data_IF_497406282251
#
_entry.id   IF_497406282251
#
_cell.length_a   1.000
_cell.length_b   1.000
_cell.length_c   1.000
_cell.angle_alpha   90.00
_cell.angle_beta   90.00
_cell.angle_gamma   90.00
#
_symmetry.space_group_name_H-M   'P 1'
#
loop_
_entity.id
_entity.type
_entity.pdbx_description
1 polymer ?
#
# COMPACT_ATOMS: atom_id res chain seq x y z
N UNK A 1 26.51 17.04 3.84
CA UNK A 1 25.59 17.83 2.75
C UNK A 1 24.11 18.56 3.42
N UNK A 2 23.92 19.47 3.60
CA UNK A 2 22.63 19.91 4.25
C UNK A 2 21.58 19.19 3.87
N UNK A 3 20.61 18.40 4.96
CA UNK A 3 19.56 17.31 4.60
C UNK A 3 18.66 18.82 4.00
N UNK A 4 17.78 18.54 3.47
CA UNK A 4 16.92 19.05 2.58
C UNK A 4 15.54 19.55 3.67
N UNK A 5 15.35 20.15 3.94
CA UNK A 5 14.30 20.14 5.11
C UNK A 5 13.02 19.79 4.53
N UNK A 6 12.27 18.42 5.44
CA UNK A 6 11.86 17.77 5.51
C UNK A 6 10.42 19.07 5.33
N UNK A 7 9.27 18.45 4.62
CA UNK A 7 8.23 19.21 4.12
C UNK A 7 7.31 19.15 5.78
N UNK A 8 6.31 20.35 5.46
CA UNK A 8 5.43 20.19 7.00
C UNK A 8 4.19 20.01 6.09
N UNK A 9 3.49 19.20 6.43
CA UNK A 9 2.28 18.70 5.69
C UNK A 9 1.40 19.05 6.94
N UNK A 10 1.55 19.53 7.97
CA UNK A 10 0.16 19.83 9.46
C UNK A 10 -0.72 20.15 8.43
N UNK A 11 -1.69 19.85 8.89
CA UNK A 11 -3.28 20.54 8.34
C UNK A 11 -3.72 19.78 6.62
N UNK A 12 -2.64 19.00 6.43
CA UNK A 12 -2.55 18.05 5.35
C UNK A 12 -3.36 16.62 5.47
N UNK A 13 -4.34 16.03 5.05
CA UNK A 13 -5.07 15.24 4.46
C UNK A 13 -4.74 13.98 3.44
N UNK A 14 -4.70 12.92 3.76
CA UNK A 14 -4.33 11.77 2.89
C UNK A 14 -5.15 10.90 2.88
N UNK A 15 -5.76 10.27 1.74
CA UNK A 15 -7.06 9.38 1.98
C UNK A 15 -6.14 8.23 1.27
N UNK A 16 -5.73 6.87 1.64
CA UNK A 16 -5.53 5.80 0.89
C UNK A 16 -6.23 4.85 0.78
N UNK A 17 -7.03 3.89 -0.42
CA UNK A 17 -7.95 3.34 -0.93
C UNK A 17 -7.01 2.11 -1.20
N UNK A 18 -7.01 0.82 -0.55
CA UNK A 18 -6.64 -0.51 -0.51
C UNK A 18 -7.85 -1.44 -0.35
N UNK A 19 -7.00 -3.15 -1.11
CA UNK A 19 -7.92 -3.88 -1.29
C UNK A 19 -8.15 -4.90 0.13
N UNK A 20 -6.97 -4.90 0.80
CA UNK A 20 -6.74 -6.10 1.56
C UNK A 20 -5.75 -5.54 2.95
N UNK A 21 -5.64 -5.69 4.31
CA UNK A 21 -5.16 -5.86 5.40
C UNK A 21 -3.26 -6.25 5.11
N UNK A 22 -2.66 -5.85 5.07
CA UNK A 22 -0.99 -5.88 4.70
C UNK A 22 -0.50 -4.98 3.83
N UNK A 23 -2.01 -4.60 2.28
CA UNK A 23 -1.76 -3.74 1.08
C UNK A 23 -0.62 -2.19 1.80
N UNK A 24 -1.43 -1.57 2.78
CA UNK A 24 -1.06 -0.17 3.60
C UNK A 24 0.57 -0.27 3.90
N UNK A 25 0.90 -1.78 4.22
CA UNK A 25 2.29 -1.89 4.58
C UNK A 25 3.19 -2.10 3.73
N UNK A 26 3.06 -2.87 2.18
CA UNK A 26 3.58 -3.78 1.18
C UNK A 26 3.59 -2.24 0.13
N UNK A 27 2.98 -1.72 0.09
CA UNK A 27 2.77 -1.20 -1.45
C UNK A 27 3.43 0.35 -0.75
N UNK A 28 2.97 0.97 0.52
CA UNK A 28 3.44 2.38 0.32
C UNK A 28 3.69 2.84 2.16
N UNK A 29 3.77 1.62 2.86
CA UNK A 29 4.33 2.00 3.85
C UNK A 29 5.23 2.87 4.79
N UNK A 30 6.64 2.97 4.09
CA UNK A 30 7.19 4.08 4.51
C UNK A 30 6.68 4.98 3.79
N UNK A 31 6.52 5.68 3.07
CA UNK A 31 5.86 6.99 2.48
C UNK A 31 4.54 7.62 3.75
N UNK A 32 3.76 6.34 3.80
CA UNK A 32 2.73 6.85 4.94
C UNK A 32 3.62 6.96 6.07
N UNK A 33 4.25 6.27 6.63
CA UNK A 33 5.32 6.60 7.96
C UNK A 33 5.67 7.84 7.36
N UNK A 34 6.61 8.55 6.68
CA UNK A 34 6.90 9.73 6.22
C UNK A 34 6.17 10.34 6.67
N UNK A 35 5.02 10.96 5.40
CA UNK A 35 4.02 11.36 5.74
C UNK A 35 3.51 12.07 6.97
N UNK A 36 3.05 10.96 7.96
CA UNK A 36 2.53 11.08 9.42
C UNK A 36 3.57 11.93 9.91
N UNK A 37 5.58 11.22 10.12
CA UNK A 37 6.03 12.28 10.91
C UNK A 37 6.10 14.04 10.30
N UNK A 38 5.59 13.85 9.13
CA UNK A 38 5.65 15.46 8.41
C UNK A 38 4.63 16.11 8.89
N UNK A 39 3.62 15.33 9.40
CA UNK A 39 2.47 16.13 10.33
C UNK A 39 1.10 15.41 9.46
N UNK A 40 1.06 15.17 8.16
CA UNK A 40 -0.10 14.76 7.53
C UNK A 40 -1.16 13.79 8.40
N UNK A 41 -2.02 13.94 8.51
CA UNK A 41 -3.32 12.97 8.77
C UNK A 41 -3.76 11.76 7.80
N UNK A 42 -3.33 10.79 8.19
CA UNK A 42 -3.66 9.44 7.13
C UNK A 42 -5.12 8.71 7.37
N UNK A 43 -5.98 9.17 6.34
CA UNK A 43 -7.00 7.86 6.54
C UNK A 43 -6.60 6.66 5.64
N UNK A 44 -6.62 5.12 6.07
CA UNK A 44 -6.74 4.24 5.49
C UNK A 44 -8.31 4.16 5.30
N UNK A 45 -8.85 3.64 3.84
CA UNK A 45 -9.81 2.95 3.96
C UNK A 45 -9.33 1.38 2.83
N UNK A 46 -9.41 0.05 4.04
CA UNK A 46 -9.77 -1.18 3.52
C UNK A 46 -10.83 -1.37 3.22
N UNK A 47 -10.94 -2.38 1.85
CA UNK A 47 -12.10 -2.75 0.75
C UNK A 47 -12.62 -3.86 1.54
N UNK A 48 -11.77 -5.04 1.76
CA UNK A 48 -12.35 -6.29 2.50
C UNK A 48 -11.62 -6.30 3.76
N UNK A 49 -11.76 -7.31 4.83
CA UNK A 49 -11.13 -7.69 6.00
C UNK A 49 -10.12 -8.88 5.14
N UNK A 50 -10.01 -9.36 4.01
CA UNK A 50 -9.04 -10.24 3.95
C UNK A 50 -9.33 -11.90 4.05
N UNK A 51 -10.73 -12.50 4.25
CA UNK A 51 -10.93 -13.36 4.89
C UNK A 51 -11.14 -14.62 4.08
N UNK A 52 -10.56 -14.29 3.15
CA UNK A 52 -10.24 -15.49 1.77
C UNK A 52 -8.82 -15.76 1.47
N UNK A 53 -7.66 -15.27 2.43
CA UNK A 53 -6.31 -15.39 1.80
C UNK A 53 -6.02 -16.64 2.78
N UNK A 54 -4.56 -16.76 2.36
CA UNK A 54 -4.18 -18.08 3.08
C UNK A 54 -3.54 -17.53 4.62
N UNK A 55 -3.42 -18.88 5.35
CA UNK A 55 -3.42 -18.62 6.64
C UNK A 55 -1.87 -19.55 6.99
N UNK A 56 -0.91 -18.50 7.25
CA UNK A 56 0.61 -19.01 7.50
C UNK A 56 0.73 -20.17 8.69
N UNK A 57 -0.11 -19.76 9.78
CA UNK A 57 -0.27 -20.70 10.86
C UNK A 57 -1.59 -20.64 11.32
N UNK A 58 -2.03 -22.01 11.38
CA UNK A 58 -3.28 -22.31 11.65
C UNK A 58 -3.87 -21.68 12.96
N UNK A 59 -3.14 -21.89 13.87
CA UNK A 59 -3.14 -21.76 15.28
C UNK A 59 -3.55 -20.27 15.45
N UNK A 60 -3.44 -19.44 14.72
CA UNK A 60 -3.82 -17.63 14.58
C UNK A 60 -5.45 -17.70 14.30
N UNK A 61 -5.73 -18.86 13.93
CA UNK A 61 -7.57 -18.65 13.41
C UNK A 61 -8.18 -19.97 14.07
N UNK A 62 -7.38 -20.73 14.82
CA UNK A 62 -7.79 -21.77 15.77
C UNK A 62 -9.39 -21.48 16.31
N UNK A 63 -9.93 -20.19 16.82
CA UNK A 63 -10.65 -20.15 17.79
C UNK A 63 -11.76 -18.78 16.65
N UNK A 64 -10.93 -18.21 16.26
CA UNK A 64 -11.39 -16.66 14.93
C UNK A 64 -11.30 -16.66 13.83
N UNK A 65 -12.84 -16.59 13.31
CA UNK A 65 -12.25 -16.15 11.36
C UNK A 65 -11.13 -15.09 11.04
N UNK A 66 -10.41 -15.58 10.21
CA UNK A 66 -9.40 -14.79 9.24
C UNK A 66 -9.38 -13.50 9.08
N UNK A 67 -10.89 -12.90 8.72
CA UNK A 67 -10.97 -11.93 8.75
C UNK A 67 -11.04 -10.52 9.90
N UNK A 68 -11.11 -11.06 11.32
CA UNK A 68 -11.12 -10.59 12.49
C UNK A 68 -9.40 -10.62 12.97
N UNK A 69 -8.71 -11.77 12.64
CA UNK A 69 -7.12 -11.98 12.80
C UNK A 69 -6.79 -10.45 12.12
N UNK A 70 -7.13 -10.62 10.51
CA UNK A 70 -6.66 -9.57 9.95
C UNK A 70 -6.81 -8.50 9.73
N UNK A 71 -8.14 -8.09 10.53
CA UNK A 71 -8.44 -6.41 11.02
C UNK A 71 -7.72 -6.29 12.10
N UNK A 72 -7.35 -7.28 13.17
CA UNK A 72 -6.77 -6.20 14.61
C UNK A 72 -4.74 -6.13 13.84
N UNK A 73 -4.29 -7.23 12.84
CA UNK A 73 -3.26 -6.82 12.38
C UNK A 73 -2.67 -5.76 11.62
N UNK A 74 -3.99 -5.73 10.68
CA UNK A 74 -4.13 -4.05 10.43
C UNK A 74 -3.97 -2.59 11.36
N UNK A 75 -4.53 -2.95 12.10
CA UNK A 75 -4.61 -1.94 13.50
C UNK A 75 -3.25 -2.20 13.83
N UNK A 76 -2.48 -2.84 14.33
CA UNK A 76 -1.50 -2.91 14.57
C UNK A 76 -0.43 -2.15 13.98
N UNK A 77 -0.64 -2.47 12.51
CA UNK A 77 0.15 -2.30 11.48
C UNK A 77 0.04 -0.37 11.49
N UNK A 78 -0.73 0.25 11.37
CA UNK A 78 -1.79 1.78 11.20
C UNK A 78 -0.80 2.11 12.51
N UNK A 79 -0.84 1.68 13.40
CA UNK A 79 -0.11 2.37 14.79
C UNK A 79 1.32 2.63 14.54
N UNK A 80 1.75 1.39 14.07
CA UNK A 80 3.20 1.58 13.61
C UNK A 80 3.86 2.49 12.55
N UNK A 81 2.60 2.96 11.63
CA UNK A 81 2.88 3.51 10.82
C UNK A 81 2.64 5.14 10.58
N UNK A 82 1.89 4.78 11.94
CA UNK A 82 1.28 6.61 11.96
C UNK A 82 -0.40 6.62 11.59
N UNK A 83 -0.83 6.20 11.16
CA UNK A 83 -2.07 5.77 10.23
C UNK A 83 -3.41 6.70 11.20
N UNK A 84 -3.43 7.83 11.42
CA UNK A 84 -4.59 8.47 11.98
C UNK A 84 -6.31 7.82 12.21
N UNK A 85 -6.29 6.66 11.11
CA UNK A 85 -7.67 6.65 11.10
C UNK A 85 -8.04 5.12 10.17
N UNK A 86 -8.43 4.01 10.62
CA UNK A 86 -8.73 3.16 9.77
C UNK A 86 -10.03 2.50 9.60
N UNK A 87 -10.91 2.65 8.41
CA UNK A 87 -11.92 1.89 8.23
C UNK A 87 -11.82 0.63 7.23
N UNK A 88 -12.39 -0.42 7.57
CA UNK A 88 -12.34 -1.37 7.11
C UNK A 88 -13.72 -2.28 6.29
N UNK A 89 -13.88 -1.87 5.54
CA UNK A 89 -15.32 -2.30 4.56
C UNK A 89 -15.29 -3.94 4.65
N UNK A 90 -16.70 -4.46 4.50
CA UNK A 90 -17.32 -6.16 4.46
C UNK A 90 -17.28 -6.41 2.95
N UNK A 91 -16.64 -5.76 1.96
CA UNK A 91 -16.73 -5.96 0.53
C UNK A 91 -15.94 -7.69 0.51
N UNK A 92 -16.12 -8.50 -0.06
CA UNK A 92 -16.21 -10.00 0.11
C UNK A 92 -14.61 -9.99 -0.59
N UNK A 93 -13.83 -10.17 -0.05
CA UNK A 93 -12.82 -10.59 -0.14
C UNK A 93 -12.71 -12.21 -1.66
N UNK A 94 -11.76 -11.69 -2.30
CA UNK A 94 -11.51 -12.41 -3.81
C UNK A 94 -12.25 -11.85 -4.60
N UNK A 95 -13.51 -10.83 -4.55
CA UNK A 95 -14.71 -10.49 -5.46
C UNK A 95 -14.73 -8.94 -5.94
N UNK A 96 -13.47 -8.41 -5.02
CA UNK A 96 -13.54 -7.35 -4.83
C UNK A 96 -13.95 -6.29 -6.49
N UNK A 97 -13.91 -7.17 -7.39
CA UNK A 97 -13.84 -5.98 -9.04
C UNK A 97 -15.19 -6.58 -9.66
N UNK A 98 -16.25 -7.08 -9.07
CA UNK A 98 -17.21 -8.19 -9.26
C UNK A 98 -18.32 -7.62 -8.28
N UNK A 99 -17.70 -7.43 -7.00
CA UNK A 99 -18.36 -6.90 -5.74
C UNK A 99 -19.52 -5.59 -6.42
N UNK A 100 -20.51 -5.51 -5.25
CA UNK A 100 -21.21 -4.35 -5.60
C UNK A 100 -20.98 -2.86 -5.87
N UNK A 101 -20.18 -2.72 -7.29
CA UNK A 101 -19.87 -1.76 -7.59
C UNK A 101 -20.44 -0.61 -7.44
N UNK A 102 -21.91 -0.33 -6.92
CA UNK A 102 -22.22 1.17 -6.56
C UNK A 102 -21.92 2.00 -5.61
N UNK A 103 -22.12 0.37 -4.43
CA UNK A 103 -22.18 0.57 -3.40
C UNK A 103 -20.14 1.04 -2.60
N UNK A 104 -19.47 0.00 -3.04
CA UNK A 104 -18.20 0.51 -3.30
C UNK A 104 -17.47 1.90 -3.57
N UNK A 105 -18.33 2.55 -4.56
CA UNK A 105 -17.88 3.20 -5.40
C UNK A 105 -18.39 4.54 -4.71
N UNK A 106 -19.62 4.47 -4.29
CA UNK A 106 -20.56 5.37 -3.10
C UNK A 106 -19.70 5.77 -1.54
N UNK A 107 -19.17 4.66 -1.30
CA UNK A 107 -17.87 4.71 0.19
C UNK A 107 -16.96 5.45 -0.33
N UNK A 108 -16.24 4.91 -1.06
CA UNK A 108 -15.18 6.10 -1.95
C UNK A 108 -15.63 7.80 -1.78
N UNK A 109 -16.74 7.93 -2.75
CA UNK A 109 -16.95 9.50 -3.18
C UNK A 109 -17.16 10.03 -1.63
N UNK A 110 -18.09 9.36 -0.51
CA UNK A 110 -18.64 9.87 0.88
C UNK A 110 -17.19 10.18 1.49
N UNK A 111 -15.82 9.47 1.36
CA UNK A 111 -14.68 9.76 2.31
C UNK A 111 -14.08 10.77 1.75
N UNK A 112 -14.63 10.79 0.41
CA UNK A 112 -13.50 12.02 -0.36
C UNK A 112 -14.12 13.26 0.20
N UNK A 113 -15.85 13.63 0.48
CA UNK A 113 -16.67 14.56 0.44
C UNK A 113 -16.10 14.70 2.17
N UNK A 114 -16.55 13.62 2.87
CA UNK A 114 -15.88 14.12 4.34
C UNK A 114 -14.52 13.99 4.48
N UNK A 115 -13.64 13.74 4.45
CA UNK A 115 -12.06 13.81 4.85
C UNK A 115 -11.59 14.99 3.86
N UNK A 116 -12.12 15.64 2.53
CA UNK A 116 -11.51 16.50 1.43
C UNK A 116 -9.79 16.34 1.61
N UNK A 117 -9.26 15.17 1.29
CA UNK A 117 -8.28 14.56 0.93
C UNK A 117 -7.23 16.16 -0.11
N UNK A 118 -6.57 15.90 0.37
CA UNK A 118 -5.24 16.71 -0.32
C UNK A 118 -4.42 15.98 -1.35
N UNK A 119 -4.09 14.23 -1.15
CA UNK A 119 -4.09 13.54 -1.91
C UNK A 119 -4.80 12.07 -1.67
N UNK A 120 -5.20 11.44 -2.29
CA UNK A 120 -5.37 9.73 -3.19
C UNK A 120 -4.76 9.11 -3.45
N UNK A 121 -4.20 8.16 -2.69
CA UNK A 121 -3.46 7.18 -2.91
C UNK A 121 -4.34 5.30 -3.28
N UNK A 122 -3.97 4.98 -3.88
CA UNK A 122 -4.66 4.03 -4.86
C UNK A 122 -3.20 2.76 -5.56
N UNK A 123 -3.82 1.58 -5.77
CA UNK A 123 -2.94 0.71 -7.12
C UNK A 123 -2.97 1.70 -8.15
N UNK A 124 -1.98 1.23 -9.02
CA UNK A 124 -1.99 1.07 -10.40
C UNK A 124 -3.11 -0.03 -11.31
N UNK A 125 -3.16 0.46 -12.58
CA UNK A 125 -4.20 -0.62 -13.24
C UNK A 125 -3.72 -2.19 -13.30
N UNK A 126 -2.53 -2.38 -12.75
CA UNK A 126 -2.35 -3.30 -13.19
C UNK A 126 -1.80 -4.57 -11.64
N UNK A 127 -2.48 -3.56 -11.06
CA UNK A 127 -2.70 -4.29 -9.41
C UNK A 127 -1.86 -4.50 -8.32
N UNK A 128 -0.18 -3.92 -9.03
CA UNK A 128 1.15 -4.42 -8.70
C UNK A 128 1.73 -5.48 -8.89
N UNK A 129 0.60 -6.83 -8.94
CA UNK A 129 0.79 -8.62 -9.71
C UNK A 129 -0.31 -9.16 -10.37
N UNK A 130 -1.35 -8.21 -10.84
CA UNK A 130 -2.45 -8.60 -11.70
C UNK A 130 -3.74 -8.75 -10.42
N UNK A 131 -3.48 -8.71 -9.42
CA UNK A 131 -4.75 -9.18 -8.78
C UNK A 131 -5.78 -8.81 -8.65
N UNK A 132 -6.95 -9.46 -8.87
CA UNK A 132 -7.89 -8.86 -9.32
C UNK A 132 -8.98 -7.96 -8.53
N UNK A 133 -9.02 -8.22 -7.39
CA UNK A 133 -9.06 -7.04 -6.25
C UNK A 133 -8.88 -5.98 -6.35
N UNK A 134 -7.30 -5.80 -6.47
CA UNK A 134 -6.49 -4.78 -6.50
C UNK A 134 -6.57 -3.93 -7.72
N UNK A 135 -7.28 -4.56 -8.80
CA UNK A 135 -7.68 -3.99 -10.64
C UNK A 135 -8.82 -2.99 -10.12
N UNK A 136 -9.57 -4.18 -9.19
CA UNK A 136 -11.20 -3.42 -8.72
C UNK A 136 -11.12 -2.26 -7.63
N UNK A 137 -10.48 -1.95 -6.78
CA UNK A 137 -10.02 -0.84 -5.87
C UNK A 137 -9.51 -0.11 -6.79
N UNK A 138 -8.51 -0.40 -7.72
CA UNK A 138 -8.50 0.61 -8.88
C UNK A 138 -9.07 1.58 -9.44
N UNK A 139 -9.99 0.94 -10.22
CA UNK A 139 -11.28 1.10 -11.06
C UNK A 139 -12.09 2.10 -10.08
N UNK A 140 -12.51 1.51 -9.25
CA UNK A 140 -13.78 1.98 -8.37
C UNK A 140 -13.09 3.93 -7.87
N UNK A 141 -11.53 3.27 -7.15
CA UNK A 141 -11.14 4.65 -6.63
C UNK A 141 -10.92 5.39 -7.83
N UNK A 142 -10.31 5.20 -9.05
CA UNK A 142 -10.65 6.07 -10.26
C UNK A 142 -11.24 6.95 -10.80
N UNK A 143 -12.57 6.16 -10.64
CA UNK A 143 -14.00 6.34 -11.03
C UNK A 143 -14.24 7.54 -10.10
N UNK A 144 -14.12 7.24 -9.07
CA UNK A 144 -14.51 8.33 -7.49
C UNK A 144 -14.31 9.02 -7.49
N UNK A 145 -12.73 9.78 -7.75
CA UNK A 145 -12.24 10.45 -7.91
C UNK A 145 -12.27 11.53 -8.85
N UNK A 146 -12.34 10.83 -9.96
CA UNK A 146 -12.71 11.85 -12.04
C UNK A 146 -14.17 11.93 -11.51
N UNK A 147 -15.35 11.40 -10.42
CA UNK A 147 -16.74 12.32 -10.54
C UNK A 147 -17.03 13.77 -10.09
N UNK A 148 -15.65 14.14 -9.36
CA UNK A 148 -15.04 15.34 -8.43
C UNK A 148 -15.03 16.51 -9.47
N UNK A 149 -14.72 15.99 -11.26
CA UNK A 149 -14.53 16.98 -12.35
C UNK A 149 -13.08 17.72 -12.05
N UNK A 150 -13.15 18.85 -12.14
CA UNK A 150 -11.78 20.01 -11.56
C UNK A 150 -11.90 20.44 -10.12
N UNK A 151 -12.94 19.44 -9.35
CA UNK A 151 -12.17 19.67 -7.56
C UNK A 151 -11.49 18.27 -7.15
N UNK A 152 -11.31 17.62 -8.55
CA UNK A 152 -11.15 16.62 -7.76
C UNK A 152 -9.49 16.70 -7.00
N UNK A 153 -9.14 15.85 -5.87
CA UNK A 153 -8.11 15.77 -5.41
C UNK A 153 -6.75 15.06 -6.17
N UNK A 154 -5.56 14.74 -6.02
CA UNK A 154 -4.79 14.50 -6.82
C UNK A 154 -4.91 12.80 -6.78
N UNK A 155 -4.33 12.17 -7.37
CA UNK A 155 -4.67 10.47 -7.50
C UNK A 155 -3.21 10.14 -8.21
N UNK A 156 -2.80 9.46 -6.95
CA UNK A 156 -1.30 8.72 -6.91
C UNK A 156 -1.57 7.38 -7.14
N UNK A 157 -0.78 6.58 -7.93
CA UNK A 157 -0.85 5.06 -7.61
C UNK A 157 0.59 4.66 -7.43
N UNK A 158 0.34 3.48 -6.61
CA UNK A 158 1.53 2.93 -6.01
C UNK A 158 1.87 1.70 -7.41
N UNK A 159 3.42 2.17 -7.28
CA UNK A 159 3.90 1.03 -8.34
C UNK A 159 5.00 0.07 -7.78
N UNK A 160 5.14 -1.20 -7.91
CA UNK A 160 6.67 -1.86 -8.15
C UNK A 160 7.49 -1.70 -9.22
N UNK A 161 8.85 -2.00 -9.25
CA UNK A 161 9.77 -1.79 -10.44
C UNK A 161 9.83 -3.67 -10.41
N UNK A 162 9.66 -4.15 -11.48
CA UNK A 162 9.55 -5.56 -12.11
C UNK A 162 11.39 -5.81 -11.46
N UNK A 163 10.97 -7.26 -10.87
CA UNK A 163 12.47 -7.64 -10.41
C UNK A 163 12.41 -7.32 -8.69
N UNK A 164 11.76 -6.80 -8.51
CA UNK A 164 12.16 -6.22 -7.24
C UNK A 164 11.54 -7.55 -6.19
N UNK A 165 10.71 -7.93 -6.39
CA UNK A 165 9.77 -9.19 -5.54
C UNK A 165 10.96 -10.48 -5.31
N UNK A 166 11.50 -10.86 -6.33
CA UNK A 166 12.71 -12.08 -6.93
C UNK A 166 13.94 -11.46 -6.05
N UNK A 167 14.18 -10.65 -6.20
CA UNK A 167 15.77 -9.91 -5.95
C UNK A 167 15.20 -9.53 -4.31
N UNK A 168 14.07 -9.53 -3.45
CA UNK A 168 13.86 -10.25 -1.82
C UNK A 168 13.73 -11.18 -1.83
N UNK A 169 12.91 -12.34 -2.56
CA UNK A 169 13.24 -13.70 -2.30
C UNK A 169 14.42 -14.33 -2.55
N UNK A 170 15.11 -14.07 -3.53
CA UNK A 170 16.80 -14.21 -4.18
C UNK A 170 17.69 -14.27 -2.45
N UNK A 171 17.49 -12.82 -1.74
CA UNK A 171 18.42 -12.44 -0.46
C UNK A 171 17.62 -13.41 0.37
N UNK A 172 16.28 -13.56 0.80
CA UNK A 172 15.96 -14.08 1.65
C UNK A 172 16.61 -15.95 1.69
N UNK A 173 16.13 -16.52 0.09
CA UNK A 173 16.41 -17.44 -0.02
C UNK A 173 18.35 -17.51 0.52
N UNK A 174 19.20 -16.37 -0.10
CA UNK A 174 20.54 -16.65 0.15
C UNK A 174 20.84 -16.46 2.25
N UNK A 175 20.01 -15.94 2.61
CA UNK A 175 19.88 -15.86 4.00
C UNK A 175 19.29 -17.14 4.79
N UNK A 176 18.99 -18.40 3.98
CA UNK A 176 18.51 -19.37 4.58
C UNK A 176 16.92 -19.64 4.76
N UNK A 177 15.93 -18.76 4.10
CA UNK A 177 15.01 -19.22 3.59
C UNK A 177 14.59 -20.53 2.65
N UNK A 178 13.61 -21.39 2.78
CA UNK A 178 13.80 -22.78 1.76
C UNK A 178 12.85 -22.04 1.01
N UNK A 179 12.93 -22.37 -0.79
CA UNK A 179 12.31 -21.78 -1.49
C UNK A 179 10.91 -23.01 -1.98
N UNK A 180 10.49 -22.69 -0.54
CA UNK A 180 8.84 -23.77 -0.91
C UNK A 180 7.70 -22.99 -1.31
N UNK A 181 7.73 -21.45 -0.45
CA UNK A 181 6.26 -20.44 -0.80
C UNK A 181 6.69 -19.67 -1.58
N UNK A 182 6.19 -19.03 -2.29
CA UNK A 182 6.70 -17.77 -3.02
C UNK A 182 5.13 -16.65 -2.49
N UNK A 183 6.15 -15.47 -2.35
CA UNK A 183 5.64 -14.75 -1.37
C UNK A 183 3.72 -14.41 -1.89
N UNK A 184 2.77 -14.57 -0.78
CA UNK A 184 1.50 -14.34 -0.76
C UNK A 184 0.78 -15.33 -1.90
N UNK A 185 1.89 -16.70 -1.69
CA UNK A 185 0.84 -17.63 -3.46
C UNK A 185 1.42 -17.03 -4.41
N UNK A 186 1.93 -16.21 -4.75
CA UNK A 186 2.49 -15.27 -6.35
C UNK A 186 4.11 -15.48 -6.40
N UNK A 187 4.15 -15.51 -7.91
CA UNK A 187 5.40 -15.78 -8.57
C UNK A 187 6.05 -14.84 -8.60
N UNK A 188 7.54 -14.44 -7.29
CA UNK A 188 8.11 -13.09 -7.65
C UNK A 188 7.83 -12.01 -8.94
N UNK A 189 8.20 -12.76 -10.31
CA UNK A 189 8.40 -12.23 -11.25
C UNK A 189 7.21 -11.18 -12.00
N UNK A 190 5.91 -11.79 -11.32
CA UNK A 190 4.48 -11.19 -11.34
C UNK A 190 4.63 -9.74 -11.04
N UNK A 191 5.32 -9.33 -9.92
CA UNK A 191 4.89 -7.90 -9.05
C UNK A 191 5.90 -7.37 -10.40
N UNK A 192 5.23 -6.07 -10.33
CA UNK A 192 5.37 -5.35 -11.25
C UNK A 192 5.92 -5.28 -12.58
N UNK A 193 5.39 -6.41 -13.19
CA UNK A 193 5.00 -7.21 -14.84
C UNK A 193 4.73 -6.38 -15.72
N UNK A 194 4.56 -5.66 -16.60
CA UNK A 194 4.06 -4.75 -17.29
C UNK A 194 3.53 -3.53 -16.19
N UNK A 195 3.37 -3.01 -15.71
CA UNK A 195 3.96 -1.94 -14.89
C UNK A 195 4.19 -0.58 -15.53
N UNK A 196 3.48 0.01 -15.21
CA UNK A 196 3.64 1.90 -16.21
C UNK A 196 5.09 2.55 -15.37
N UNK A 197 5.89 2.77 -15.85
CA UNK A 197 7.18 3.72 -15.26
C UNK A 197 6.42 4.99 -14.33
N UNK A 198 7.28 4.92 -13.18
CA UNK A 198 6.82 5.87 -11.74
C UNK A 198 6.79 7.01 -12.25
N UNK A 199 6.26 7.72 -12.24
CA UNK A 199 6.60 9.64 -12.46
C UNK A 199 7.23 10.44 -11.26
N UNK A 200 7.49 9.80 -10.13
CA UNK A 200 8.72 10.12 -9.03
C UNK A 200 8.54 8.67 -8.29
N UNK A 201 9.37 8.92 -7.54
CA UNK A 201 10.16 7.92 -6.67
C UNK A 201 9.94 8.82 -5.18
N UNK A 202 9.53 8.00 -3.41
CA UNK A 202 10.03 8.36 -2.59
C UNK A 202 10.93 7.89 -2.14
N UNK A 203 12.07 8.17 -1.04
CA UNK A 203 13.29 7.87 0.17
C UNK A 203 12.38 7.37 1.07
N UNK A 204 12.37 6.17 1.21
CA UNK A 204 11.85 5.51 2.82
C UNK A 204 12.86 4.64 3.70
N UNK A 205 14.20 5.58 3.31
CA UNK A 205 15.32 4.15 4.09
C UNK A 205 15.17 4.59 5.37
N UNK A 206 14.75 5.95 5.92
CA UNK A 206 14.97 5.86 7.85
C UNK A 206 13.40 5.01 7.44
N UNK A 207 12.56 5.36 7.35
CA UNK A 207 11.26 4.36 7.30
C UNK A 207 11.30 3.01 7.18
N UNK A 208 11.61 2.63 6.42
CA UNK A 208 12.30 1.14 6.31
C UNK A 208 11.99 -0.10 8.21
N UNK A 209 12.79 0.54 8.53
CA UNK A 209 12.37 -0.45 9.57
C UNK A 209 10.69 -0.25 10.43
N UNK A 210 10.45 1.10 10.64
CA UNK A 210 8.65 0.75 10.74
C UNK A 210 7.74 0.17 9.48
N UNK A 211 8.08 -0.08 8.58
CA UNK A 211 7.68 -0.15 7.25
C UNK A 211 7.76 -1.64 7.62
N UNK A 212 8.66 -2.45 7.90
CA UNK A 212 9.22 -4.10 8.02
C UNK A 212 8.48 -4.31 9.33
N UNK A 213 8.44 -3.95 10.08
CA UNK A 213 7.76 -3.98 11.53
C UNK A 213 6.05 -3.78 11.23
N UNK A 214 5.46 -2.83 10.05
CA UNK A 214 4.60 -2.93 9.83
C UNK A 214 3.82 -4.49 9.28
N UNK A 215 4.64 -4.67 8.21
CA UNK A 215 4.44 -6.14 7.28
C UNK A 215 4.67 -7.20 8.41
N UNK A 216 5.29 -7.00 9.40
CA UNK A 216 5.25 -8.33 10.50
C UNK A 216 4.34 -8.03 11.68
N UNK A 217 3.47 -7.27 11.45
CA UNK A 217 2.32 -7.48 12.01
C UNK A 217 1.25 -8.36 11.80
N UNK A 218 1.57 -8.26 10.15
CA UNK A 218 0.11 -9.57 9.75
C UNK A 218 0.90 -10.75 9.55
N UNK A 219 1.21 -11.36 11.06
CA UNK A 219 1.46 -12.41 10.88
C UNK A 219 0.62 -13.83 10.50
N UNK A 220 -0.61 -13.77 10.16
CA UNK A 220 -1.72 -14.40 9.32
C UNK A 220 -1.30 -14.48 7.84
N UNK A 221 -0.17 -13.89 7.24
CA UNK A 221 0.39 -13.72 5.94
C UNK A 221 1.33 -13.94 6.05
N UNK A 222 2.21 -13.04 6.59
CA UNK A 222 4.02 -12.74 6.53
C UNK A 222 3.98 -13.97 7.83
N UNK A 223 3.87 -15.01 7.70
CA UNK A 223 4.78 -16.20 8.33
C UNK A 223 6.09 -16.38 8.62
N UNK A 224 6.75 -17.62 9.38
CA UNK A 224 8.09 -17.44 10.01
C UNK A 224 9.12 -17.96 8.22
N UNK A 225 8.27 -18.56 7.49
CA UNK A 225 8.70 -18.79 5.87
C UNK A 225 8.81 -17.51 5.24
N UNK A 226 8.19 -16.44 5.22
CA UNK A 226 8.04 -15.39 4.34
C UNK A 226 9.67 -14.57 4.08
N UNK A 227 9.88 -14.19 2.81
CA UNK A 227 10.61 -13.36 2.85
C UNK A 227 11.05 -12.59 3.34
N UNK A 228 10.19 -11.30 3.83
CA UNK A 228 10.52 -10.21 4.75
C UNK A 228 10.38 -10.82 6.59
N UNK A 229 10.50 -11.55 6.77
CA UNK A 229 11.55 -12.94 7.44
C UNK A 229 12.58 -12.36 7.63
N UNK A 230 13.53 -13.04 6.78
CA UNK A 230 14.34 -13.25 6.69
C UNK A 230 15.55 -12.39 5.95
N UNK A 231 15.00 -11.08 6.18
CA UNK A 231 15.98 -10.25 5.37
C UNK A 231 16.33 -9.26 6.67
N UNK A 232 17.74 -9.39 6.65
CA UNK A 232 18.64 -7.96 7.45
C UNK A 232 18.56 -6.62 7.27
N UNK A 233 18.44 -5.50 8.45
CA UNK A 233 18.13 -4.22 8.45
C UNK A 233 18.86 -3.43 7.04
N UNK A 234 19.92 -3.86 7.32
CA UNK A 234 20.49 -3.29 5.69
C UNK A 234 19.99 -3.78 4.90
N UNK A 235 19.63 -5.04 4.13
CA UNK A 235 19.38 -5.53 3.49
C UNK A 235 17.67 -4.87 2.81
N UNK A 236 16.72 -4.82 4.07
CA UNK A 236 15.74 -4.33 3.67
C UNK A 236 15.82 -2.68 3.53
N UNK A 237 16.77 -1.87 4.15
CA UNK A 237 16.71 -0.77 3.37
C UNK A 237 17.06 -0.14 2.29
N UNK A 238 18.37 -1.68 1.68
CA UNK A 238 18.20 -1.95 0.33
C UNK A 238 17.27 -1.48 -0.75
N UNK A 239 16.66 -2.62 -0.35
CA UNK A 239 15.52 -3.20 -0.81
C UNK A 239 13.91 -2.35 -1.24
N UNK A 240 13.67 -2.00 0.02
CA UNK A 240 12.46 -1.35 0.62
C UNK A 240 12.31 0.17 0.68
N UNK A 241 14.29 0.53 0.63
CA UNK A 241 14.63 2.32 1.06
C UNK A 241 13.44 3.23 -0.10
N UNK A 242 13.29 2.61 -0.81
CA UNK A 242 12.25 3.27 -2.28
C UNK A 242 11.09 3.25 -2.35
N UNK A 243 10.45 4.07 -2.54
CA UNK A 243 8.89 3.74 -2.66
C UNK A 243 8.68 4.40 -4.72
N UNK A 244 7.44 3.51 -5.07
CA UNK A 244 7.16 4.14 -6.42
C UNK A 244 6.29 4.44 -6.62
N UNK A 245 6.01 5.69 -7.35
CA UNK A 245 4.77 6.39 -7.15
C UNK A 245 4.17 7.11 -9.22
N UNK A 246 2.82 6.77 -9.45
CA UNK A 246 2.85 7.71 -10.69
C UNK A 246 1.58 8.32 -10.37
N UNK A 247 1.76 9.46 -10.76
CA UNK A 247 0.46 10.39 -10.55
C UNK A 247 -0.24 10.29 -11.61
N UNK A 248 -1.75 10.12 -11.57
CA UNK A 248 -3.14 9.74 -12.65
C UNK A 248 -2.42 11.16 -13.57
N UNK A 249 -3.13 10.52 -14.87
CA UNK A 249 -3.19 11.93 -16.03
C UNK A 249 -4.28 12.75 -15.70
N UNK A 250 -5.71 12.54 -14.86
CA UNK A 250 -6.56 13.19 -14.09
C UNK A 250 -6.27 14.73 -13.99
N UNK A 251 -6.98 15.53 -14.63
CA UNK A 251 -7.05 17.28 -13.69
C UNK A 251 -7.16 17.40 -12.74
N UNK A 252 -6.42 17.78 -11.62
CA UNK A 252 -6.86 17.52 -10.04
C UNK A 252 -6.55 19.08 -9.63
N UNK A 253 -7.49 19.75 -8.62
CA UNK A 253 -7.73 20.83 -7.86
C UNK A 253 -6.87 20.55 -7.07
N UNK A 254 -5.78 21.58 -6.84
CA UNK A 254 -4.84 21.67 -6.12
C UNK A 254 -3.50 21.27 -6.12
N UNK A 255 -2.01 21.85 -5.18
CA UNK A 255 -1.25 21.44 -5.55
C UNK A 255 -0.45 19.93 -5.12
N UNK A 256 0.64 19.28 -6.04
CA UNK A 256 1.20 17.71 -5.80
C UNK A 256 1.25 18.10 -3.97
N UNK A 257 1.09 16.78 -3.46
CA UNK A 257 1.44 16.45 -2.17
C UNK A 257 2.48 16.14 -1.86
N UNK A 258 2.56 14.47 -2.44
CA UNK A 258 3.16 13.44 -2.17
C UNK A 258 4.50 13.51 -3.03
N UNK A 259 4.30 14.13 -3.94
CA UNK A 259 5.47 14.65 -5.05
C UNK A 259 6.54 15.44 -4.41
N UNK A 260 6.04 16.25 -3.40
CA UNK A 260 7.02 17.27 -2.52
C UNK A 260 8.26 16.24 -1.44
N UNK A 261 7.64 14.70 -1.38
CA UNK A 261 8.81 14.00 -0.60
C UNK A 261 9.61 13.42 -1.70
N UNK A 262 9.57 13.42 -3.14
CA UNK A 262 10.00 12.82 -3.94
C UNK A 262 10.53 13.29 -4.65
N UNK A 263 11.51 12.30 -5.58
CA UNK A 263 12.42 12.95 -6.81
C UNK A 263 11.79 12.24 -7.70
N UNK A 264 11.46 13.60 -8.99
CA UNK A 264 11.30 13.35 -10.40
C UNK A 264 11.86 12.09 -10.99
N UNK A 265 11.32 11.04 -11.65
CA UNK A 265 11.72 10.53 -12.32
C UNK A 265 11.74 10.88 -13.92
N UNK A 266 13.24 11.60 -14.42
CA UNK A 266 13.22 12.08 -15.82
C UNK A 266 13.55 10.75 -16.51
N UNK A 267 12.30 10.45 -17.54
CA UNK A 267 12.39 9.58 -18.43
C UNK A 267 13.28 9.87 -19.29
N UNK A 268 14.56 8.77 -19.66
CA UNK A 268 15.49 9.37 -20.33
C UNK A 268 14.98 8.63 -21.56
#
# INVERSE_FOLDING_TARGET
>A
MSALPVPDFSGRTILVVLAHPDDESLACGGTLARLADAGARIVLLCASRGERGSVSDRALTANEDLGCVRSRELHDAAKILGIAEVRIFAHPDGDLRWADVPQFHVEIVLAIQRYKPDGVITFAEDGLYWHLDHIGVHERTYTAVKSFGPWAPPLYYVTMPQGLMQEIVDTAVANGLRPQSNPFNIEPDAFGDYAKPPTFVVDVHDWVPRKLAALRCHRSQIGPDHPFQHLTDEQARRLLGVEHFRLSPLEAAGHSVIEQLGEHVVNQ
#
